data_IF_923555424964
#
_entry.id   IF_923555424964
#
_cell.length_a   1.000
_cell.length_b   1.000
_cell.length_c   1.000
_cell.angle_alpha   90.00
_cell.angle_beta   90.00
_cell.angle_gamma   90.00
#
_symmetry.space_group_name_H-M   'P 1'
#
loop_
_entity.id
_entity.type
_entity.pdbx_description
1 polymer ?
#
# COMPACT_ATOMS: atom_id res chain seq x y z
N UNK A 1 -46.97 43.75 -37.47
CA UNK A 1 -47.37 42.71 -37.73
C UNK A 1 -46.18 41.88 -37.85
N UNK A 2 -46.11 40.71 -36.93
CA UNK A 2 -45.05 39.17 -36.92
C UNK A 2 -43.70 39.59 -36.44
N UNK A 3 -43.58 39.42 -35.55
CA UNK A 3 -42.34 39.19 -34.47
C UNK A 3 -42.12 37.49 -35.28
N UNK A 4 -40.24 37.40 -34.77
CA UNK A 4 -39.75 36.12 -35.27
C UNK A 4 -38.51 36.01 -33.91
N UNK A 5 -38.73 34.86 -33.67
CA UNK A 5 -37.77 33.92 -32.64
C UNK A 5 -38.39 32.50 -32.39
N UNK A 6 -37.86 31.97 -32.65
CA UNK A 6 -37.74 30.36 -32.66
C UNK A 6 -36.95 29.68 -31.17
N UNK A 7 -38.15 29.32 -30.58
CA UNK A 7 -37.18 28.46 -29.22
C UNK A 7 -36.89 27.40 -29.59
N UNK A 8 -35.58 26.65 -28.68
CA UNK A 8 -34.79 26.07 -28.36
C UNK A 8 -35.89 25.12 -27.31
N UNK A 9 -35.69 23.70 -28.19
CA UNK A 9 -36.18 22.52 -26.64
C UNK A 9 -35.77 21.41 -27.14
N UNK A 10 -34.38 21.01 -26.55
CA UNK A 10 -33.76 19.54 -26.83
C UNK A 10 -34.87 18.61 -25.82
N UNK A 11 -35.12 17.62 -26.83
CA UNK A 11 -35.71 16.12 -25.72
C UNK A 11 -34.83 14.75 -26.59
N UNK A 12 -34.02 14.60 -25.54
CA UNK A 12 -33.29 13.12 -25.86
C UNK A 12 -33.99 12.15 -26.30
N UNK A 13 -33.85 11.24 -27.38
CA UNK A 13 -34.65 9.98 -27.27
C UNK A 13 -33.84 8.59 -27.44
N UNK A 14 -34.26 8.32 -26.54
CA UNK A 14 -33.86 7.23 -25.73
C UNK A 14 -34.22 6.04 -26.80
N UNK A 15 -33.27 4.99 -27.49
CA UNK A 15 -33.49 3.99 -28.59
C UNK A 15 -32.98 2.66 -28.30
N UNK A 16 -34.01 1.86 -27.49
CA UNK A 16 -33.66 0.16 -27.54
C UNK A 16 -34.02 -0.25 -28.28
N UNK A 17 -33.10 -0.76 -29.39
CA UNK A 17 -33.59 -1.86 -30.49
C UNK A 17 -33.21 -3.19 -30.53
N UNK A 18 -33.48 -3.95 -29.68
CA UNK A 18 -33.70 -5.40 -30.09
C UNK A 18 -33.78 -6.23 -31.35
N UNK A 19 -32.96 -6.73 -31.92
CA UNK A 19 -33.10 -7.45 -33.57
C UNK A 19 -32.30 -8.79 -33.55
N UNK A 20 -33.19 -9.63 -33.64
CA UNK A 20 -32.18 -11.19 -33.92
C UNK A 20 -32.63 -11.27 -35.47
N UNK A 21 -31.49 -11.19 -36.00
CA UNK A 21 -31.21 -12.03 -37.05
C UNK A 21 -30.21 -12.13 -38.52
N UNK A 22 -29.69 -13.20 -38.34
CA UNK A 22 -28.85 -13.68 -39.32
C UNK A 22 -27.31 -13.16 -39.90
N UNK A 23 -26.52 -13.87 -39.15
CA UNK A 23 -25.27 -14.54 -39.94
C UNK A 23 -24.73 -14.37 -41.07
N UNK A 24 -23.71 -13.83 -41.61
CA UNK A 24 -22.90 -14.22 -42.53
C UNK A 24 -21.89 -13.17 -42.47
N UNK A 25 -20.24 -13.72 -42.36
CA UNK A 25 -18.95 -13.43 -43.12
C UNK A 25 -18.24 -12.79 -41.20
N UNK A 26 -16.85 -13.94 -40.76
CA UNK A 26 -15.66 -13.62 -40.45
C UNK A 26 -16.08 -12.37 -39.34
N UNK A 27 -16.29 -12.12 -38.42
CA UNK A 27 -15.55 -11.51 -37.06
C UNK A 27 -14.99 -12.36 -36.02
N UNK A 28 -13.98 -12.47 -35.93
CA UNK A 28 -13.48 -13.40 -34.52
C UNK A 28 -14.09 -12.54 -33.50
N UNK A 29 -15.27 -12.92 -32.75
CA UNK A 29 -15.47 -12.88 -31.51
C UNK A 29 -14.54 -12.92 -30.76
N UNK A 30 -13.69 -11.76 -30.20
CA UNK A 30 -12.58 -12.12 -28.56
C UNK A 30 -13.04 -13.11 -28.48
N UNK A 31 -11.99 -14.17 -27.59
CA UNK A 31 -12.23 -15.31 -27.16
C UNK A 31 -12.80 -14.76 -25.41
N UNK A 32 -13.86 -15.77 -25.12
CA UNK A 32 -14.53 -14.61 -23.74
C UNK A 32 -13.45 -14.82 -22.82
N UNK A 33 -13.39 -13.48 -21.82
CA UNK A 33 -12.28 -12.78 -21.24
C UNK A 33 -11.44 -14.00 -20.85
N UNK A 34 -11.09 -14.53 -21.27
CA UNK A 34 -9.61 -15.55 -20.65
C UNK A 34 -8.85 -15.59 -19.39
N UNK A 35 -9.20 -13.59 -19.00
CA UNK A 35 -8.77 -13.01 -17.81
C UNK A 35 -8.60 -13.89 -16.62
N UNK A 36 -7.71 -13.50 -15.63
CA UNK A 36 -7.63 -14.30 -14.30
C UNK A 36 -7.65 -12.88 -13.13
N UNK A 37 -7.90 -13.65 -12.17
CA UNK A 37 -7.48 -12.72 -11.31
C UNK A 37 -6.06 -13.24 -10.51
N UNK A 38 -4.90 -13.09 -10.21
CA UNK A 38 -3.70 -12.78 -9.37
C UNK A 38 -3.02 -12.63 -8.57
N UNK A 39 -2.79 -12.62 -7.77
CA UNK A 39 -1.65 -12.31 -6.65
C UNK A 39 -0.41 -12.11 -7.59
N UNK A 40 0.38 -10.86 -7.82
CA UNK A 40 1.58 -10.88 -8.78
C UNK A 40 2.40 -10.08 -8.12
N UNK A 41 4.02 -10.70 -7.80
CA UNK A 41 5.21 -9.87 -7.20
C UNK A 41 5.67 -9.01 -8.48
N UNK A 42 5.10 -7.26 -8.35
CA UNK A 42 5.46 -6.68 -9.31
C UNK A 42 6.72 -5.54 -8.64
N UNK A 43 7.37 -4.94 -9.25
CA UNK A 43 8.44 -4.21 -8.75
C UNK A 43 8.03 -2.94 -8.66
N UNK A 44 8.59 -2.39 -7.67
CA UNK A 44 8.23 -0.95 -6.89
C UNK A 44 8.34 0.16 -8.30
N UNK A 45 9.38 -0.11 -9.23
CA UNK A 45 9.21 1.15 -10.57
C UNK A 45 7.99 0.51 -11.14
N UNK A 46 7.42 -0.71 -11.61
CA UNK A 46 6.89 -0.92 -12.42
C UNK A 46 5.20 -0.59 -11.95
N UNK A 47 5.19 -0.73 -10.25
CA UNK A 47 3.78 -1.06 -9.41
C UNK A 47 3.29 0.56 -9.51
N UNK A 48 4.92 2.08 -8.94
CA UNK A 48 4.18 3.31 -9.29
C UNK A 48 4.73 3.88 -10.12
N UNK A 49 5.07 3.65 -11.33
CA UNK A 49 4.83 4.05 -12.73
C UNK A 49 3.23 4.55 -12.92
N UNK A 50 2.39 4.02 -12.73
CA UNK A 50 0.68 3.93 -12.96
C UNK A 50 0.69 5.10 -11.81
N UNK A 51 0.93 4.91 -10.66
CA UNK A 51 0.03 5.45 -9.47
C UNK A 51 0.48 6.70 -8.78
N UNK A 52 1.60 7.19 -9.53
CA UNK A 52 2.23 8.09 -8.98
C UNK A 52 2.60 9.07 -10.22
N UNK A 53 2.43 10.37 -10.04
CA UNK A 53 2.98 11.68 -11.03
C UNK A 53 4.49 11.10 -10.97
N UNK A 54 4.59 11.44 -12.57
CA UNK A 54 6.08 10.81 -13.23
C UNK A 54 7.29 9.69 -12.25
N UNK A 55 5.86 8.59 -11.99
CA UNK A 55 6.41 7.70 -11.17
C UNK A 55 7.16 7.68 -10.25
N UNK A 56 7.41 9.00 -9.26
CA UNK A 56 7.73 8.89 -8.33
C UNK A 56 7.57 8.58 -7.26
N UNK A 57 8.34 7.48 -6.28
CA UNK A 57 8.11 7.24 -5.38
C UNK A 57 9.59 7.12 -4.68
N UNK A 58 9.35 7.33 -3.08
CA UNK A 58 10.79 7.39 -2.31
C UNK A 58 12.27 6.56 -2.32
N UNK A 59 12.66 6.79 -3.00
CA UNK A 59 14.16 6.29 -2.87
C UNK A 59 14.46 5.37 -1.88
N UNK A 60 13.85 4.58 -1.55
CA UNK A 60 14.48 3.21 -0.71
C UNK A 60 14.22 3.73 0.54
N UNK A 61 13.81 3.75 1.82
CA UNK A 61 13.92 3.89 3.21
C UNK A 61 15.28 2.46 3.78
N UNK A 62 16.66 3.02 3.80
CA UNK A 62 17.46 2.06 4.04
C UNK A 62 17.64 0.79 3.66
N UNK A 63 18.68 0.88 2.93
CA UNK A 63 19.41 -0.28 2.81
C UNK A 63 19.83 -1.14 4.43
N UNK A 64 19.36 -1.27 4.82
CA UNK A 64 19.19 -1.57 6.93
C UNK A 64 18.60 -3.42 6.37
N UNK A 65 19.53 -4.33 6.04
CA UNK A 65 19.62 -5.48 6.28
C UNK A 65 18.74 -6.26 7.65
N UNK A 66 17.63 -5.72 7.39
CA UNK A 66 16.67 -6.40 8.59
C UNK A 66 15.31 -6.49 8.20
N UNK A 67 15.10 -7.31 6.93
CA UNK A 67 14.30 -8.08 6.72
C UNK A 67 13.85 -9.12 7.86
N UNK A 68 14.74 -9.11 8.78
CA UNK A 68 15.02 -10.34 9.94
C UNK A 68 14.13 -10.49 11.03
N UNK A 69 12.83 -9.34 10.84
CA UNK A 69 11.84 -9.38 12.33
C UNK A 69 10.87 -10.24 12.41
N UNK A 70 10.24 -11.19 11.13
CA UNK A 70 9.06 -11.64 10.66
C UNK A 70 7.80 -10.87 10.94
N UNK A 71 8.20 -9.76 11.47
CA UNK A 71 6.63 -8.81 11.03
C UNK A 71 6.94 -8.18 9.70
N UNK A 72 7.18 -8.95 8.72
CA UNK A 72 7.28 -8.10 7.39
C UNK A 72 6.62 -9.54 6.42
N UNK A 73 5.69 -8.99 6.03
CA UNK A 73 4.76 -9.76 4.92
C UNK A 73 3.91 -9.42 4.54
N UNK A 74 3.98 -8.08 3.77
CA UNK A 74 2.70 -7.18 3.68
C UNK A 74 2.36 -6.63 2.74
N UNK A 75 2.34 -7.28 1.80
CA UNK A 75 2.40 -7.51 0.27
C UNK A 75 3.29 -6.74 -0.44
N UNK A 76 4.58 -7.09 0.33
CA UNK A 76 5.92 -6.86 0.03
C UNK A 76 6.54 -8.21 -0.65
N UNK A 77 7.71 -8.35 -1.26
CA UNK A 77 8.75 -9.47 -1.45
C UNK A 77 9.53 -9.04 -1.96
N UNK A 78 10.63 -10.45 -1.29
CA UNK A 78 12.30 -10.05 -1.41
C UNK A 78 12.27 -11.37 -2.05
N UNK A 79 13.59 -11.20 -2.63
CA UNK A 79 14.45 -12.24 -3.58
C UNK A 79 15.77 -13.38 -2.52
N UNK A 80 16.02 -12.93 -1.14
CA UNK A 80 17.32 -13.34 -0.73
C UNK A 80 16.78 -13.96 0.28
N UNK A 81 16.95 -15.46 0.51
CA UNK A 81 16.73 -16.55 1.08
C UNK A 81 17.71 -15.84 2.92
N UNK A 82 18.29 -14.96 2.76
CA UNK A 82 18.78 -14.38 4.35
C UNK A 82 18.38 -13.41 4.55
N UNK A 83 17.98 -12.86 6.17
CA UNK A 83 17.44 -11.91 6.39
C UNK A 83 18.46 -10.77 6.41
N UNK A 84 19.84 -10.71 6.12
CA UNK A 84 20.81 -9.47 6.51
C UNK A 84 20.93 -9.29 5.26
N UNK A 85 20.72 -9.96 3.79
CA UNK A 85 20.95 -9.71 2.40
C UNK A 85 19.61 -9.14 1.81
N UNK A 86 18.26 -9.61 2.31
CA UNK A 86 17.07 -9.37 2.41
C UNK A 86 16.85 -7.67 1.77
N UNK A 87 16.69 -7.66 0.88
CA UNK A 87 15.94 -5.77 0.32
C UNK A 87 14.73 -6.22 -0.70
N UNK A 88 13.37 -5.98 -0.25
CA UNK A 88 12.30 -5.46 -0.85
C UNK A 88 12.42 -4.96 -1.87
N UNK A 89 11.92 -5.77 -2.54
CA UNK A 89 11.58 -5.55 -4.12
C UNK A 89 10.48 -4.81 -4.73
N UNK A 90 9.74 -5.57 -4.32
CA UNK A 90 8.26 -4.51 -4.89
C UNK A 90 6.61 -4.68 -4.11
N UNK A 91 5.62 -4.84 -4.22
CA UNK A 91 4.60 -5.08 -4.04
C UNK A 91 3.81 -6.67 -4.70
N UNK A 92 3.34 -7.08 -4.08
CA UNK A 92 2.63 -8.23 -4.19
C UNK A 92 1.11 -7.65 -4.39
N UNK A 93 0.29 -7.66 -5.56
CA UNK A 93 -0.98 -6.91 -5.94
C UNK A 93 -1.52 -7.80 -6.82
N UNK A 94 -3.09 -7.75 -6.29
CA UNK A 94 -3.87 -8.55 -7.19
C UNK A 94 -3.84 -7.74 -9.00
N UNK A 95 -3.78 -8.80 -9.54
CA UNK A 95 -3.94 -8.34 -11.11
C UNK A 95 -5.05 -9.00 -11.94
N UNK A 96 -6.00 -8.69 -12.67
CA UNK A 96 -6.43 -8.88 -13.54
C UNK A 96 -5.54 -8.93 -15.15
N UNK A 97 -5.28 -10.20 -15.06
CA UNK A 97 -4.81 -10.48 -15.95
C UNK A 97 -5.52 -11.78 -17.37
N UNK A 98 -4.65 -11.89 -18.27
CA UNK A 98 -5.24 -12.80 -19.25
C UNK A 98 -4.35 -14.06 -18.98
N UNK A 99 -4.74 -15.28 -19.11
CA UNK A 99 -3.92 -16.18 -18.60
C UNK A 99 -2.19 -16.58 -18.97
N UNK A 100 -2.63 -16.48 -20.74
CA UNK A 100 -1.20 -16.43 -21.47
C UNK A 100 -0.46 -14.96 -21.01
N UNK A 101 -0.75 -13.81 -21.26
CA UNK A 101 0.18 -12.87 -20.38
C UNK A 101 0.85 -13.20 -19.54
N UNK A 102 0.25 -13.73 -17.93
CA UNK A 102 0.05 -14.44 -17.14
C UNK A 102 1.86 -15.26 -16.87
N UNK A 103 1.61 -16.33 -17.48
CA UNK A 103 2.33 -17.01 -18.18
C UNK A 103 3.67 -16.52 -18.77
N UNK A 104 3.62 -15.43 -19.44
CA UNK A 104 4.63 -14.89 -20.38
C UNK A 104 5.94 -14.11 -19.69
N UNK A 105 5.12 -13.69 -17.93
CA UNK A 105 5.89 -12.83 -17.40
C UNK A 105 7.23 -13.59 -16.85
N UNK A 106 7.18 -15.02 -16.81
CA UNK A 106 8.42 -15.16 -16.29
C UNK A 106 8.51 -15.66 -14.94
N UNK A 107 7.44 -14.97 -14.25
CA UNK A 107 7.77 -15.64 -12.50
C UNK A 107 6.94 -17.32 -12.24
N UNK A 108 7.54 -17.57 -10.93
CA UNK A 108 7.02 -18.73 -10.62
C UNK A 108 5.69 -18.84 -10.02
N UNK A 109 4.50 -20.02 -10.52
CA UNK A 109 3.20 -20.07 -10.09
C UNK A 109 3.35 -20.85 -8.97
N UNK A 110 2.83 -20.45 -7.79
CA UNK A 110 2.71 -20.25 -6.41
C UNK A 110 1.14 -21.04 -6.28
N UNK A 111 0.99 -21.84 -5.68
CA UNK A 111 -0.15 -22.82 -5.53
C UNK A 111 -0.33 -23.43 -3.90
N UNK A 112 -1.58 -23.49 -3.11
CA UNK A 112 -1.45 -24.12 -1.77
C UNK A 112 -0.46 -25.31 -2.03
N UNK A 113 -0.27 -26.19 -2.70
CA UNK A 113 0.46 -27.61 -2.60
C UNK A 113 1.83 -27.29 -2.83
N UNK A 114 2.25 -25.68 -3.01
CA UNK A 114 3.61 -25.40 -3.17
C UNK A 114 4.28 -25.65 -1.82
N UNK A 115 5.60 -25.61 -1.73
CA UNK A 115 6.15 -26.17 -0.59
C UNK A 115 6.20 -25.33 0.32
N UNK A 116 6.09 -25.80 1.67
CA UNK A 116 6.10 -24.36 2.77
C UNK A 116 7.64 -23.48 2.87
N UNK A 117 8.04 -23.05 3.50
CA UNK A 117 9.20 -22.45 3.90
C UNK A 117 9.06 -21.90 5.06
N UNK A 118 10.47 -21.92 5.69
CA UNK A 118 10.66 -21.31 7.28
C UNK A 118 11.46 -19.96 7.05
N UNK A 119 11.20 -18.83 7.96
CA UNK A 119 12.09 -18.05 7.71
C UNK A 119 12.51 -17.44 9.34
N UNK A 120 13.85 -18.07 9.68
CA UNK A 120 14.13 -17.49 11.30
C UNK A 120 14.76 -16.49 10.97
N UNK A 121 14.22 -15.89 12.13
CA UNK A 121 14.95 -14.41 12.39
C UNK A 121 16.02 -14.94 14.09
N UNK A 122 17.00 -14.51 13.75
CA UNK A 122 18.37 -14.59 14.31
C UNK A 122 18.63 -13.40 15.44
N UNK A 123 18.15 -13.10 16.89
CA UNK A 123 18.15 -12.07 18.12
C UNK A 123 17.89 -12.68 18.94
N UNK A 124 18.01 -11.92 20.24
CA UNK A 124 17.70 -11.58 21.37
C UNK A 124 16.28 -12.32 21.39
N UNK A 125 15.21 -12.49 21.26
CA UNK A 125 13.61 -13.08 20.47
C UNK A 125 13.44 -13.55 19.29
N UNK A 126 14.30 -14.68 19.24
CA UNK A 126 14.72 -15.49 18.23
C UNK A 126 12.78 -16.21 17.78
N UNK A 127 12.72 -15.85 16.64
CA UNK A 127 11.39 -16.73 16.28
C UNK A 127 11.62 -17.08 14.61
N UNK A 128 11.00 -18.24 14.27
CA UNK A 128 10.63 -18.74 12.95
C UNK A 128 9.35 -18.85 12.49
N UNK A 129 9.18 -18.63 11.44
CA UNK A 129 7.85 -18.16 10.50
C UNK A 129 7.85 -19.57 9.75
N UNK A 130 6.51 -19.55 9.24
CA UNK A 130 6.27 -20.73 8.28
C UNK A 130 5.32 -19.82 7.03
N UNK A 131 5.92 -19.98 6.08
CA UNK A 131 4.94 -19.22 5.19
C UNK A 131 4.53 -20.58 4.11
N UNK A 132 2.87 -20.36 3.99
CA UNK A 132 3.00 -21.29 2.98
C UNK A 132 1.72 -20.83 1.95
N UNK A 133 1.18 -21.67 0.96
CA UNK A 133 0.35 -21.26 -0.53
C UNK A 133 0.63 -20.06 -0.98
N UNK A 134 -0.24 -19.01 -0.92
CA UNK A 134 0.14 -17.74 -1.82
C UNK A 134 1.31 -16.89 -0.46
N UNK A 135 1.35 -17.32 0.66
CA UNK A 135 2.37 -16.32 0.97
C UNK A 135 3.64 -16.58 0.76
N UNK A 136 3.80 -17.78 -0.03
CA UNK A 136 5.31 -18.20 -0.39
C UNK A 136 5.93 -17.36 -1.94
N UNK A 137 4.73 -16.29 -2.50
CA UNK A 137 5.33 -14.92 -2.86
C UNK A 137 6.23 -14.08 -2.26
N UNK A 138 5.90 -14.08 -0.70
CA UNK A 138 6.70 -13.27 0.10
C UNK A 138 8.72 -13.10 -0.47
N UNK A 139 8.91 -14.83 -0.50
CA UNK A 139 10.53 -14.74 -0.96
C UNK A 139 10.35 -15.46 -2.34
N UNK A 140 9.46 -14.69 -3.26
CA UNK A 140 9.77 -14.94 -4.65
C UNK A 140 9.83 -14.53 -5.68
N UNK A 141 10.67 -14.58 -6.77
CA UNK A 141 11.33 -13.52 -7.72
C UNK A 141 10.06 -12.48 -8.64
N UNK A 142 10.44 -11.88 -9.22
CA UNK A 142 9.47 -10.79 -9.78
C UNK A 142 9.01 -11.34 -10.76
N UNK A 143 7.46 -11.00 -10.46
CA UNK A 143 6.58 -11.62 -11.32
C UNK A 143 5.86 -13.18 -10.90
N UNK A 144 6.30 -13.73 -10.39
CA UNK A 144 5.70 -14.93 -9.10
C UNK A 144 4.22 -14.03 -9.23
N UNK A 145 3.36 -15.60 -8.65
CA UNK A 145 2.33 -15.07 -8.76
C UNK A 145 1.07 -16.33 -8.38
N UNK A 146 0.17 -16.29 -7.37
CA UNK A 146 -0.81 -17.20 -6.97
C UNK A 146 -2.18 -16.79 -8.07
N UNK A 147 -2.64 -17.77 -8.33
CA UNK A 147 -4.15 -17.20 -8.84
C UNK A 147 -5.10 -17.43 -8.18
N UNK A 148 -5.94 -16.35 -7.69
CA UNK A 148 -7.09 -16.36 -6.72
C UNK A 148 -8.57 -17.21 -7.77
N UNK A 149 -9.54 -17.30 -6.52
CA UNK A 149 -10.41 -18.66 -6.82
C UNK A 149 -11.94 -16.87 -7.05
N UNK A 150 -11.52 -16.39 -6.18
CA UNK A 150 -12.43 -15.34 -6.13
C UNK A 150 -12.16 -14.01 -6.40
N UNK A 151 -13.07 -12.61 -6.74
CA UNK A 151 -12.65 -11.45 -7.46
C UNK A 151 -12.16 -10.61 -6.15
N UNK A 152 -10.59 -9.85 -6.25
CA UNK A 152 -10.48 -8.87 -5.04
C UNK A 152 -11.18 -7.88 -4.88
N UNK A 153 -11.31 -6.89 -3.77
CA UNK A 153 -12.20 -6.03 -4.17
C UNK A 153 -11.56 -4.84 -4.76
N UNK A 154 -9.99 -5.07 -4.92
CA UNK A 154 -9.25 -4.06 -5.57
C UNK A 154 -8.22 -4.69 -6.44
N UNK A 155 -8.05 -4.01 -7.69
CA UNK A 155 -6.70 -5.18 -8.97
C UNK A 155 -6.01 -3.92 -9.79
N UNK A 156 -5.06 -4.35 -10.14
CA UNK A 156 -4.16 -3.44 -11.27
C UNK A 156 -4.86 -4.26 -12.40
N UNK A 157 -4.78 -3.42 -14.00
CA UNK A 157 -5.07 -4.47 -14.93
C UNK A 157 -3.57 -4.32 -15.60
N UNK A 158 -3.50 -5.82 -15.80
CA UNK A 158 -2.33 -5.69 -16.76
C UNK A 158 -2.54 -5.92 -18.00
N UNK A 159 -1.26 -5.12 -19.18
CA UNK A 159 -1.68 -5.03 -20.98
C UNK A 159 -0.38 -5.15 -21.45
N UNK A 160 -0.41 -6.01 -22.38
CA UNK A 160 0.60 -5.91 -22.81
C UNK A 160 0.83 -5.42 -24.12
N UNK A 161 1.83 -4.50 -24.60
CA UNK A 161 1.85 -3.62 -25.31
C UNK A 161 3.39 -3.89 -26.03
N UNK A 162 3.51 -4.72 -26.97
CA UNK A 162 4.84 -5.18 -27.40
C UNK A 162 5.50 -5.89 -26.77
N UNK A 163 6.78 -5.23 -26.91
CA UNK A 163 7.15 -6.56 -25.32
C UNK A 163 7.36 -5.97 -23.95
N UNK A 164 6.61 -4.94 -24.12
CA UNK A 164 6.72 -5.03 -22.43
C UNK A 164 5.07 -4.53 -21.77
N UNK A 165 5.05 -5.06 -20.66
CA UNK A 165 4.02 -5.65 -19.98
C UNK A 165 3.81 -4.36 -19.02
N UNK A 166 2.78 -3.38 -18.95
CA UNK A 166 2.30 -2.31 -17.87
C UNK A 166 0.83 -2.97 -17.07
N UNK A 167 0.96 -2.12 -16.03
CA UNK A 167 0.17 -2.09 -14.76
C UNK A 167 -0.81 -0.76 -15.04
N UNK A 168 -1.71 -0.58 -14.83
CA UNK A 168 -2.90 0.52 -14.88
C UNK A 168 -3.06 1.00 -13.03
N UNK A 169 -3.33 1.90 -13.33
CA UNK A 169 -3.72 2.56 -11.65
C UNK A 169 -4.75 1.18 -10.85
N UNK A 170 -4.23 0.95 -9.73
CA UNK A 170 -5.57 0.36 -9.11
C UNK A 170 -6.48 0.94 -9.51
N UNK A 171 -7.65 0.27 -9.52
CA UNK A 171 -8.52 0.23 -9.24
C UNK A 171 -9.82 -0.46 -7.94
N UNK A 172 -10.60 0.36 -7.84
CA UNK A 172 -11.13 0.13 -6.20
C UNK A 172 -12.33 0.63 -5.96
N UNK A 173 -13.33 0.33 -4.69
CA UNK A 173 -14.18 1.45 -4.26
C UNK A 173 -13.46 1.32 -3.29
N UNK A 174 -12.47 2.82 -2.92
CA UNK A 174 -11.68 2.99 -2.12
C UNK A 174 -12.61 3.24 -0.69
N UNK A 175 -12.14 2.84 0.64
CA UNK A 175 -12.94 3.24 2.07
C UNK A 175 -12.76 4.49 2.49
N UNK A 176 -13.87 5.59 2.72
CA UNK A 176 -13.37 6.77 3.23
C UNK A 176 -12.91 6.50 4.70
N UNK A 177 -11.45 6.83 5.71
CA UNK A 177 -11.58 6.49 6.59
C UNK A 177 -11.74 8.03 7.67
N UNK A 178 -12.66 8.75 7.15
CA UNK A 178 -12.96 9.78 7.90
C UNK A 178 -11.51 11.01 8.15
N UNK A 179 -11.42 11.65 9.50
CA UNK A 179 -10.62 12.24 9.56
C UNK A 179 -9.12 11.91 10.60
N UNK A 180 -8.23 11.86 9.74
CA UNK A 180 -6.82 11.08 10.11
C UNK A 180 -5.97 12.52 11.24
N UNK A 181 -5.95 12.28 12.16
CA UNK A 181 -4.66 12.83 13.06
C UNK A 181 -3.17 12.36 12.66
N UNK A 182 -2.62 13.78 12.79
CA UNK A 182 -1.61 13.83 12.44
C UNK A 182 -0.39 14.50 13.91
N UNK A 183 0.62 13.87 13.91
CA UNK A 183 1.85 14.38 14.53
C UNK A 183 3.16 14.23 14.34
N UNK A 184 3.52 15.44 14.29
CA UNK A 184 4.91 14.97 13.70
C UNK A 184 6.04 15.57 14.80
N UNK A 185 6.98 14.76 14.81
CA UNK A 185 8.52 14.27 15.83
C UNK A 185 9.42 14.92 14.92
N UNK A 186 10.61 15.33 15.32
CA UNK A 186 11.90 15.29 15.16
C UNK A 186 12.23 14.13 15.30
N UNK A 187 12.86 12.98 14.63
CA UNK A 187 13.56 12.00 14.58
C UNK A 187 14.32 11.80 16.19
N UNK A 188 14.72 10.31 16.90
CA UNK A 188 15.13 10.36 17.38
C UNK A 188 17.08 10.58 17.38
N UNK A 189 17.67 10.86 17.75
CA UNK A 189 19.41 11.11 17.77
C UNK A 189 19.94 10.09 17.03
N UNK A 190 19.56 8.66 16.94
CA UNK A 190 19.99 7.52 16.32
C UNK A 190 19.55 7.23 14.51
N UNK A 191 18.57 8.39 14.23
CA UNK A 191 18.01 7.36 13.00
C UNK A 191 18.60 8.84 12.32
N UNK A 192 19.03 7.89 10.72
CA UNK A 192 19.11 8.80 9.39
C UNK A 192 17.49 9.09 8.74
N UNK A 193 16.77 9.30 9.98
CA UNK A 193 15.15 9.55 9.05
C UNK A 193 14.40 10.65 9.40
N UNK A 194 14.39 11.32 8.85
CA UNK A 194 13.40 12.93 8.97
C UNK A 194 11.87 12.61 8.65
N UNK A 195 11.34 13.91 9.12
CA UNK A 195 10.03 13.25 10.33
C UNK A 195 10.13 11.84 10.50
N UNK A 196 9.43 11.74 11.80
CA UNK A 196 8.27 10.93 12.38
C UNK A 196 6.62 11.49 12.11
N UNK A 197 6.18 10.47 11.54
CA UNK A 197 4.93 11.07 11.28
C UNK A 197 3.80 9.89 11.97
N UNK A 198 3.10 9.97 12.96
CA UNK A 198 2.23 9.28 13.84
C UNK A 198 0.73 9.65 13.05
N UNK A 199 0.01 8.43 12.93
CA UNK A 199 -1.06 8.17 12.25
C UNK A 199 -2.47 8.27 13.78
N UNK A 200 -3.45 8.71 13.65
CA UNK A 200 -4.46 8.61 14.67
C UNK A 200 -5.80 8.70 14.10
N UNK A 201 -6.96 8.11 14.89
CA UNK A 201 -8.21 8.01 14.55
C UNK A 201 -8.60 8.80 15.61
N UNK A 202 -9.87 9.61 15.43
CA UNK A 202 -10.73 9.03 16.66
C UNK A 202 -12.03 8.67 17.10
N UNK A 203 -12.15 8.75 18.32
CA UNK A 203 -13.24 7.34 18.69
C UNK A 203 -14.81 8.48 18.86
N UNK A 204 -14.61 9.76 18.52
CA UNK A 204 -15.58 10.87 18.42
C UNK A 204 -15.26 11.85 17.58
N UNK A 205 -16.02 12.71 16.81
CA UNK A 205 -15.89 13.88 15.85
C UNK A 205 -15.44 14.81 16.72
N UNK A 206 -14.43 15.58 16.18
CA UNK A 206 -13.83 17.22 16.70
C UNK A 206 -14.94 18.09 16.57
N UNK A 207 -15.77 18.34 17.45
CA UNK A 207 -16.65 19.31 17.74
C UNK A 207 -15.90 20.96 17.84
N UNK A 208 -17.00 21.95 17.41
CA UNK A 208 -16.35 23.38 17.01
C UNK A 208 -15.75 23.98 18.85
N UNK A 209 -16.70 23.27 19.94
CA UNK A 209 -16.49 23.77 21.28
C UNK A 209 -14.90 22.76 21.67
N UNK A 210 -14.34 21.93 20.81
CA UNK A 210 -13.24 20.92 21.39
C UNK A 210 -12.38 21.92 21.16
N UNK A 211 -11.09 21.91 22.05
CA UNK A 211 -9.94 22.43 21.97
C UNK A 211 -8.79 21.08 22.13
N UNK A 212 -9.56 19.49 22.15
CA UNK A 212 -8.52 18.71 22.20
C UNK A 212 -9.41 17.26 22.05
N UNK A 213 -8.72 16.34 21.71
CA UNK A 213 -9.77 14.89 21.23
C UNK A 213 -9.05 13.65 22.08
N UNK A 214 -10.17 13.14 22.49
CA UNK A 214 -9.23 11.65 22.55
C UNK A 214 -9.49 10.66 20.98
N UNK A 215 -7.87 10.39 20.80
CA UNK A 215 -7.69 9.41 19.65
C UNK A 215 -6.70 8.19 20.01
N UNK A 216 -7.11 7.28 19.08
CA UNK A 216 -6.71 5.98 19.35
C UNK A 216 -5.60 5.83 17.94
N UNK A 217 -3.88 5.40 18.25
CA UNK A 217 -3.47 5.57 17.16
C UNK A 217 -4.16 4.06 16.15
N UNK A 218 -3.60 4.84 15.20
CA UNK A 218 -3.76 3.95 13.80
C UNK A 218 -3.22 3.00 13.73
N UNK A 219 -3.42 1.84 14.49
CA UNK A 219 -2.83 0.42 14.73
C UNK A 219 -2.49 -0.30 13.65
N UNK A 220 -3.94 -1.31 12.76
CA UNK A 220 -4.25 -1.77 11.51
C UNK A 220 -5.11 -1.93 11.33
N UNK A 221 -5.31 -2.19 9.83
CA UNK A 221 -6.52 -2.03 8.83
C UNK A 221 -6.94 -3.94 9.40
N UNK A 222 -7.96 -4.11 9.07
CA UNK A 222 -8.66 -5.67 8.99
C UNK A 222 -8.52 -6.18 8.05
N UNK A 223 -8.53 -7.42 8.05
CA UNK A 223 -7.87 -8.19 7.10
C UNK A 223 -6.98 -8.67 6.85
N UNK A 224 -6.16 -8.78 8.22
CA UNK A 224 -4.62 -9.44 8.27
C UNK A 224 -4.49 -10.98 7.82
N UNK A 225 -3.73 -11.40 6.83
CA UNK A 225 -3.45 -12.87 6.64
C UNK A 225 -2.68 -13.42 7.65
N UNK A 226 -2.57 -14.63 7.82
CA UNK A 226 -2.59 -15.58 9.13
C UNK A 226 -1.36 -16.21 8.69
N UNK A 227 0.25 -15.87 9.16
CA UNK A 227 1.20 -17.27 8.54
C UNK A 227 1.24 -17.49 10.17
N UNK A 228 2.18 -18.84 10.20
CA UNK A 228 2.61 -19.20 11.65
C UNK A 228 3.69 -19.22 12.22
N UNK A 229 3.62 -18.94 13.46
CA UNK A 229 5.04 -18.63 14.32
C UNK A 229 4.97 -20.24 14.54
N UNK A 230 6.80 -20.69 14.35
CA UNK A 230 6.83 -22.41 14.81
C UNK A 230 7.78 -21.81 16.35
N UNK A 231 7.54 -23.02 17.02
CA UNK A 231 7.75 -23.15 18.75
C UNK A 231 7.85 -24.55 18.50
N UNK A 232 8.64 -24.87 19.64
CA UNK A 232 8.90 -26.08 20.47
C UNK A 232 8.07 -26.00 21.53
N UNK A 233 7.49 -27.66 21.94
CA UNK A 233 6.82 -27.36 23.04
C UNK A 233 8.00 -28.99 23.85
N UNK A 234 7.36 -29.20 25.52
CA UNK A 234 8.29 -29.33 26.55
C UNK A 234 8.72 -30.96 25.51
N UNK A 235 7.95 -31.31 24.72
CA UNK A 235 8.39 -32.57 23.94
C UNK A 235 9.51 -32.33 23.45
N UNK A 236 9.74 -31.34 22.51
CA UNK A 236 10.50 -30.96 21.25
C UNK A 236 9.83 -31.03 20.28
N UNK A 237 7.96 -30.89 20.49
CA UNK A 237 7.44 -31.31 19.76
C UNK A 237 7.15 -29.69 18.81
N UNK A 238 6.96 -29.28 17.63
CA UNK A 238 6.27 -27.86 16.97
C UNK A 238 5.30 -28.11 17.70
N UNK A 239 5.08 -26.77 17.68
CA UNK A 239 4.02 -25.95 18.06
C UNK A 239 3.52 -24.78 17.07
N UNK A 240 2.25 -24.77 16.08
CA UNK A 240 2.24 -23.75 15.47
C UNK A 240 1.07 -22.82 15.82
N UNK A 241 1.43 -21.56 16.14
CA UNK A 241 0.68 -20.08 16.21
C UNK A 241 0.50 -19.58 15.83
N UNK A 242 -0.65 -18.86 15.76
CA UNK A 242 -1.12 -18.09 14.43
C UNK A 242 -0.47 -16.31 14.53
N UNK A 243 0.25 -16.19 13.49
CA UNK A 243 0.84 -14.60 13.66
C UNK A 243 -0.03 -13.88 12.49
N UNK A 244 -0.67 -13.25 12.93
CA UNK A 244 -0.81 -11.73 12.04
C UNK A 244 -0.15 -11.06 11.13
N UNK A 245 -0.43 -10.94 10.18
CA UNK A 245 0.39 -10.30 9.18
C UNK A 245 -0.27 -8.74 9.02
N UNK A 246 0.65 -7.59 9.13
CA UNK A 246 0.21 -6.54 8.54
C UNK A 246 -0.53 -6.22 7.26
N UNK A 247 -1.33 -5.77 7.53
CA UNK A 247 -2.83 -5.02 6.31
C UNK A 247 -1.88 -4.21 5.22
N UNK A 248 -1.24 -3.43 5.92
CA UNK A 248 -0.68 -1.99 4.74
C UNK A 248 0.68 -2.34 3.70
N UNK A 249 0.59 -2.28 2.65
CA UNK A 249 1.25 -2.71 1.61
C UNK A 249 2.03 -1.40 1.11
N UNK A 250 0.98 -0.13 0.74
CA UNK A 250 1.91 1.19 0.39
C UNK A 250 1.27 2.22 0.57
N UNK A 251 1.66 3.34 0.67
CA UNK A 251 0.80 4.44 0.61
C UNK A 251 0.71 5.76 -0.28
N UNK A 252 -0.22 6.40 -0.72
CA UNK A 252 -0.21 7.50 -2.00
C UNK A 252 -0.22 8.59 -1.25
N UNK A 253 0.67 9.13 -1.36
CA UNK A 253 0.23 10.68 -0.59
C UNK A 253 -0.12 11.85 -2.15
N UNK A 254 -1.14 12.51 -1.68
CA UNK A 254 -1.29 13.99 -2.95
C UNK A 254 -1.12 14.92 -2.26
N UNK A 255 -0.31 16.00 -2.78
CA UNK A 255 0.00 17.12 -2.35
C UNK A 255 -0.94 18.58 -2.57
N UNK A 256 -1.05 19.42 -2.71
CA UNK A 256 -1.81 20.58 -2.72
C UNK A 256 -2.30 21.07 -4.26
N UNK A 257 -1.03 20.53 -5.17
CA UNK A 257 -0.61 20.65 -6.23
C UNK A 257 -1.57 19.21 -7.01
N UNK A 258 -1.91 18.32 -6.83
CA UNK A 258 -2.94 16.98 -7.26
C UNK A 258 -1.51 16.07 -7.47
N UNK A 259 0.16 16.32 -7.03
CA UNK A 259 0.73 15.61 -7.42
C UNK A 259 0.97 14.20 -6.36
N UNK A 260 1.25 13.05 -6.97
CA UNK A 260 0.84 11.71 -6.38
C UNK A 260 2.52 11.59 -6.24
N UNK A 261 2.75 10.80 -4.91
CA UNK A 261 3.79 10.42 -4.60
C UNK A 261 3.61 9.10 -3.87
N UNK A 262 4.60 8.14 -4.32
CA UNK A 262 4.35 6.97 -3.85
C UNK A 262 5.45 6.75 -2.42
N UNK A 263 5.13 6.01 -1.40
CA UNK A 263 6.02 5.45 -0.04
C UNK A 263 5.93 3.98 0.16
N UNK A 264 7.28 3.81 0.48
CA UNK A 264 7.58 2.39 0.16
C UNK A 264 7.94 1.85 1.78
N UNK A 265 6.66 0.99 2.51
CA UNK A 265 6.29 0.73 3.76
C UNK A 265 8.20 0.32 4.66
N UNK A 266 9.27 0.60 4.03
CA UNK A 266 10.05 -0.52 4.44
C UNK A 266 10.93 0.32 5.51
N UNK A 267 11.38 1.52 6.25
CA UNK A 267 11.59 1.69 7.40
C UNK A 267 10.60 2.52 8.60
N UNK A 268 9.29 2.92 8.73
CA UNK A 268 8.69 3.58 9.18
C UNK A 268 7.93 3.24 10.34
N UNK A 269 7.24 2.20 9.81
CA UNK A 269 6.33 0.86 11.08
C UNK A 269 7.05 0.45 11.91
N UNK A 270 8.63 0.23 11.25
CA UNK A 270 9.40 -1.04 11.75
C UNK A 270 9.65 -1.03 13.42
N UNK A 271 9.26 -0.14 14.69
CA UNK A 271 9.76 -0.11 15.85
C UNK A 271 8.47 -0.60 16.96
N UNK A 272 7.39 -0.83 15.94
CA UNK A 272 6.19 -0.62 17.27
C UNK A 272 5.36 0.65 17.32
N UNK A 273 6.24 1.65 16.47
CA UNK A 273 6.64 3.29 16.55
C UNK A 273 5.37 4.03 15.59
N UNK A 274 5.01 2.94 14.38
CA UNK A 274 4.07 3.10 13.48
C UNK A 274 3.55 4.17 12.45
N UNK A 275 4.84 4.69 12.31
CA UNK A 275 5.28 6.28 11.95
C UNK A 275 5.32 6.08 10.20
N UNK A 276 5.03 7.31 9.34
CA UNK A 276 5.73 7.52 8.24
C UNK A 276 6.91 7.62 8.30
N UNK A 277 7.90 8.32 7.35
CA UNK A 277 8.96 8.63 7.36
C UNK A 277 9.59 8.72 6.10
N UNK A 278 10.45 9.41 5.37
CA UNK A 278 11.59 9.54 4.34
C UNK A 278 12.90 9.58 4.43
N UNK A 279 14.07 9.80 3.93
CA UNK A 279 14.93 9.42 4.24
C UNK A 279 15.37 11.04 3.49
N UNK A 280 15.89 11.64 4.62
CA UNK A 280 16.37 12.89 4.42
C UNK A 280 17.65 13.16 4.10
N UNK A 281 18.21 13.45 3.13
CA UNK A 281 20.20 13.61 3.19
C UNK A 281 20.84 13.47 4.28
N UNK A 282 21.75 13.14 4.44
CA UNK A 282 22.81 13.20 5.80
C UNK A 282 22.98 15.12 5.64
N UNK A 283 23.67 15.59 6.74
CA UNK A 283 23.67 17.18 6.51
C UNK A 283 25.11 17.95 6.09
N UNK A 284 25.90 16.44 5.20
CA UNK A 284 26.65 16.61 4.58
C UNK A 284 26.77 15.76 3.61
N UNK A 285 25.31 15.02 2.82
CA UNK A 285 25.88 14.77 2.00
C UNK A 285 24.57 14.95 1.07
N UNK A 286 25.07 15.41 -0.30
CA UNK A 286 24.09 16.10 -1.97
C UNK A 286 23.45 15.16 -2.08
N UNK A 287 22.46 14.81 -1.32
CA UNK A 287 21.10 13.62 -1.57
C UNK A 287 20.45 14.73 -1.88
N UNK A 288 19.64 14.32 -3.06
CA UNK A 288 18.40 15.10 -3.12
C UNK A 288 17.45 15.11 -1.93
N UNK A 289 16.74 16.51 -1.64
CA UNK A 289 15.77 16.15 -0.47
C UNK A 289 14.49 15.31 -1.51
N UNK A 290 13.83 14.32 -0.41
CA UNK A 290 12.48 13.33 -1.22
C UNK A 290 11.71 15.01 -1.43
N UNK A 291 10.84 14.48 -2.79
CA UNK A 291 10.34 15.58 -3.07
C UNK A 291 9.14 16.71 -2.34
N UNK A 292 8.73 15.67 -1.59
CA UNK A 292 7.73 15.74 -0.48
C UNK A 292 7.86 16.83 0.58
N UNK A 293 9.23 17.16 0.58
CA UNK A 293 9.99 18.18 1.34
C UNK A 293 9.10 19.35 1.46
N UNK A 294 8.34 20.08 1.92
CA UNK A 294 8.18 21.47 1.68
C UNK A 294 5.93 21.27 1.31
N UNK A 295 5.93 20.21 0.94
CA UNK A 295 4.72 19.93 0.28
C UNK A 295 3.27 19.73 1.30
N UNK A 296 2.46 20.65 1.21
CA UNK A 296 1.25 20.24 1.93
C UNK A 296 0.54 19.20 1.59
N UNK A 297 0.30 18.12 2.26
CA UNK A 297 -0.64 16.81 1.72
C UNK A 297 -2.22 17.01 2.21
N UNK A 298 -2.37 17.05 1.04
CA UNK A 298 -4.05 17.27 1.20
C UNK A 298 -4.79 15.62 1.08
N UNK A 299 -4.12 14.45 0.75
CA UNK A 299 -4.91 13.38 0.26
C UNK A 299 -3.93 11.97 0.50
N UNK A 300 -4.23 10.84 1.59
CA UNK A 300 -3.55 9.96 2.07
C UNK A 300 -4.38 8.51 1.45
N UNK A 301 -3.97 7.77 0.35
CA UNK A 301 -4.26 6.68 0.04
C UNK A 301 -3.44 5.74 0.95
N UNK A 302 -4.15 4.43 1.34
CA UNK A 302 -3.45 3.45 1.70
C UNK A 302 -4.45 2.40 1.12
N UNK A 303 -2.73 1.49 0.82
CA UNK A 303 -3.12 0.53 0.10
C UNK A 303 -3.23 -1.10 0.70
N UNK A 304 -3.74 -1.94 1.22
CA UNK A 304 -3.72 -2.75 2.30
C UNK A 304 -4.33 -4.27 1.81
N UNK A 305 -4.16 -5.21 2.49
CA UNK A 305 -4.04 -6.78 2.27
C UNK A 305 -5.64 -6.87 1.57
N UNK A 306 -6.43 -6.54 1.86
CA UNK A 306 -7.73 -6.44 1.20
C UNK A 306 -8.53 -5.67 0.79
N UNK A 307 -7.63 -4.47 0.96
CA UNK A 307 -8.65 -2.58 0.82
C UNK A 307 -7.70 -1.84 0.00
N UNK A 308 -8.57 -0.39 -0.36
CA UNK A 308 -8.08 0.53 -0.19
C UNK A 308 -8.91 1.80 0.04
N UNK A 309 -8.08 2.17 1.13
CA UNK A 309 -8.47 3.63 1.99
C UNK A 309 -7.69 4.78 1.66
N UNK A 310 -8.84 6.03 1.49
CA UNK A 310 -8.65 7.08 2.05
C UNK A 310 -8.74 8.25 2.82
N UNK A 311 -8.24 9.03 2.84
CA UNK A 311 -8.60 10.39 3.88
C UNK A 311 -7.90 11.72 2.94
N UNK A 312 -8.81 12.24 3.09
CA UNK A 312 -8.76 13.75 2.56
C UNK A 312 -8.77 14.99 3.98
N UNK A 313 -8.90 14.46 4.88
CA UNK A 313 -9.50 15.26 6.47
C UNK A 313 -8.04 15.05 7.05
N UNK A 314 -7.25 15.77 6.97
CA UNK A 314 -5.86 15.40 7.49
C UNK A 314 -5.61 16.63 8.61
N UNK A 315 -5.45 16.65 9.93
CA UNK A 315 -5.23 17.38 10.87
C UNK A 315 -3.89 17.20 12.16
N UNK A 316 -3.25 18.03 11.83
CA UNK A 316 -1.76 18.38 12.49
C UNK A 316 -2.09 18.89 13.71
N UNK A 317 -1.57 18.03 14.70
CA UNK A 317 -1.14 18.36 16.14
C UNK A 317 -0.21 17.96 16.95
N UNK A 318 -0.34 17.55 17.91
CA UNK A 318 0.39 17.15 19.20
C UNK A 318 -0.32 16.47 20.22
N UNK A 319 0.40 15.03 20.45
CA UNK A 319 0.29 14.20 21.68
C UNK A 319 0.89 15.23 23.34
N UNK A 320 0.42 15.12 24.38
CA UNK A 320 1.08 15.60 25.51
C UNK A 320 1.69 14.40 25.95
N UNK A 321 1.11 13.72 25.93
CA UNK A 321 2.16 11.55 27.12
C UNK A 321 1.53 10.94 25.49
N UNK A 322 2.40 10.40 24.82
CA UNK A 322 2.63 9.06 23.53
C UNK A 322 1.94 7.81 24.13
N UNK A 323 2.66 7.46 25.63
CA UNK A 323 2.55 6.50 26.65
C UNK A 323 1.55 6.58 27.15
N UNK A 324 0.09 7.67 27.38
CA UNK A 324 -0.71 7.67 28.14
C UNK A 324 -1.62 6.71 27.73
N UNK A 325 -2.42 5.90 28.70
CA UNK A 325 -3.65 5.14 28.16
C UNK A 325 -5.00 5.99 27.06
N UNK A 326 -4.82 6.96 27.55
CA UNK A 326 -5.58 8.04 27.14
C UNK A 326 -4.97 8.79 26.04
N UNK A 327 -4.97 8.68 24.97
CA UNK A 327 -4.14 9.84 23.84
C UNK A 327 -4.72 10.99 23.69
N UNK A 328 -4.35 12.09 24.06
CA UNK A 328 -5.03 13.26 23.73
C UNK A 328 -4.67 13.99 23.28
N UNK A 329 -5.15 14.30 21.90
CA UNK A 329 -5.11 15.27 20.50
C UNK A 329 -5.18 16.63 20.88
N UNK A 330 -4.13 17.28 20.03
CA UNK A 330 -4.22 18.77 20.54
C UNK A 330 -3.82 19.59 18.97
N UNK A 331 -5.10 19.76 18.35
CA UNK A 331 -4.96 20.45 17.07
C UNK A 331 -3.88 21.87 16.99
N UNK A 332 -3.09 21.59 15.67
CA UNK A 332 -2.40 22.61 16.01
C UNK A 332 -2.80 24.57 15.25
N UNK A 333 -2.44 25.31 15.81
CA UNK A 333 -2.65 26.58 15.09
C UNK A 333 -2.94 26.79 13.40
N UNK A 334 -2.20 26.16 12.94
CA UNK A 334 -1.50 25.44 11.50
C UNK A 334 -2.09 23.96 11.33
N UNK A 335 -3.05 23.62 11.60
CA UNK A 335 -3.38 22.23 11.12
C UNK A 335 -3.19 21.55 10.09
N UNK A 336 -2.71 22.32 8.75
CA UNK A 336 -2.23 22.05 7.34
C UNK A 336 -1.21 21.20 7.75
N UNK A 337 -1.44 19.65 7.01
CA UNK A 337 -0.28 18.35 7.18
C UNK A 337 0.45 18.93 6.16
N UNK A 338 1.48 19.63 6.31
CA UNK A 338 2.92 20.44 5.33
C UNK A 338 4.14 19.38 5.79
N UNK A 339 5.09 18.63 5.10
CA UNK A 339 6.09 17.92 5.35
C UNK A 339 7.00 19.02 5.46
N UNK A 340 7.37 19.08 6.90
CA UNK A 340 8.48 19.55 6.75
C UNK A 340 9.36 19.53 6.79
N UNK A 341 11.05 20.12 6.51
CA UNK A 341 12.33 19.63 6.40
C UNK A 341 12.90 19.41 7.82
N UNK A 342 13.50 18.72 8.37
CA UNK A 342 13.40 18.69 9.83
C UNK A 342 15.34 18.13 10.06
N UNK A 343 15.96 18.84 8.97
CA UNK A 343 17.70 18.67 9.02
C UNK A 343 18.25 19.81 9.94
N UNK A 344 18.64 19.11 10.84
CA UNK A 344 19.78 19.79 11.94
C UNK A 344 19.14 20.47 13.24
N UNK A 345 18.16 20.20 13.61
CA UNK A 345 18.30 19.69 15.18
C UNK A 345 18.86 18.61 16.44
#
# INVERSE_FOLDING_TARGET
MKRCLLNYGLLAVMFALTLSGCNHGNQDNPPADDSVYALVNIPYEEFFKSETTDGNFDAYTSATQKVANGSMSYGTYHIETTPAQAVARGITCPVKISKELLKSLGGTEITDDSASFDLTISGRAASTIRYSGKQNLFQSPDYSYYILSETPEYYKEAAKSADKVSFSKIKASPKDMGTLYVTLATGEVHHDFSPTIALYKSEEELSETKTSIKVVKLEEFSGAEIAKTVTKDENDEEVLTDKPLSTLKTIIATDSDGKEYGLTTLSNFFWGKKQIGFKAPAANDYYPQHELVGKTITKLTFITESDVYTTSKIIKGTIADPKAADLIFTPSDDPSFTVENIQGK
#
